data_IF_861546584064
#
_entry.id   IF_861546584064
#
_cell.length_a   1.000
_cell.length_b   1.000
_cell.length_c   1.000
_cell.angle_alpha   90.00
_cell.angle_beta   90.00
_cell.angle_gamma   90.00
#
_symmetry.space_group_name_H-M   'P 1'
#
loop_
_entity.id
_entity.type
_entity.pdbx_description
1 polymer ?
#
# COMPACT_ATOMS: atom_id res chain seq x y z
N UNK A 1 -12.15 42.45 5.87
CA UNK A 1 -12.22 41.90 7.65
C UNK A 1 -12.73 40.30 7.22
N UNK A 2 -13.96 40.30 6.04
CA UNK A 2 -14.45 39.41 6.19
C UNK A 2 -13.93 37.99 5.38
N UNK A 3 -12.78 38.60 4.02
CA UNK A 3 -11.71 37.93 3.35
C UNK A 3 -11.07 36.94 4.08
N UNK A 4 -10.29 37.29 5.38
CA UNK A 4 -9.67 36.24 6.26
C UNK A 4 -10.08 35.58 6.33
N UNK A 5 -11.48 35.60 7.38
CA UNK A 5 -12.30 34.50 8.07
C UNK A 5 -12.29 33.60 6.92
N UNK A 6 -13.18 33.91 5.65
CA UNK A 6 -13.37 33.13 4.37
C UNK A 6 -12.40 32.21 4.72
N UNK A 7 -10.80 32.76 3.93
CA UNK A 7 -9.65 31.97 3.96
C UNK A 7 -9.41 31.32 4.90
N UNK A 8 -9.18 31.29 6.54
CA UNK A 8 -8.85 30.59 7.85
C UNK A 8 -9.64 29.36 7.53
N UNK A 9 -11.56 29.48 6.92
CA UNK A 9 -12.08 28.41 6.93
C UNK A 9 -11.91 27.27 5.82
N UNK A 10 -11.62 28.01 4.74
CA UNK A 10 -10.83 26.76 3.81
C UNK A 10 -9.65 26.21 3.64
N UNK A 11 -8.79 27.39 4.29
CA UNK A 11 -7.51 26.29 4.74
C UNK A 11 -7.52 25.77 5.93
N UNK A 12 -8.50 25.39 6.85
CA UNK A 12 -8.43 25.08 7.92
C UNK A 12 -9.48 23.84 7.65
N UNK A 13 -10.50 23.34 6.31
CA UNK A 13 -10.85 22.22 5.83
C UNK A 13 -10.00 22.02 5.05
N UNK A 14 -9.62 22.66 4.21
CA UNK A 14 -8.16 21.92 3.06
C UNK A 14 -7.39 20.55 4.30
N UNK A 15 -6.48 21.48 5.16
CA UNK A 15 -5.77 20.65 6.15
C UNK A 15 -6.74 19.53 6.73
N UNK A 16 -8.15 19.67 7.55
CA UNK A 16 -8.19 18.51 7.87
C UNK A 16 -8.64 17.39 6.65
N UNK A 17 -9.30 17.44 5.60
CA UNK A 17 -9.42 17.08 4.67
C UNK A 17 -7.80 16.09 3.91
N UNK A 18 -7.01 17.10 3.69
CA UNK A 18 -5.30 16.60 3.62
C UNK A 18 -4.92 15.50 4.36
N UNK A 19 -5.16 15.70 5.89
CA UNK A 19 -4.73 14.64 6.33
C UNK A 19 -5.61 13.48 6.74
N UNK A 20 -6.55 13.09 5.54
CA UNK A 20 -7.22 11.90 6.02
C UNK A 20 -7.01 11.48 4.04
N UNK A 21 -6.27 12.22 3.06
CA UNK A 21 -5.44 11.69 1.70
C UNK A 21 -4.86 11.54 2.34
N UNK A 22 -3.40 11.89 3.02
CA UNK A 22 -2.23 11.39 3.59
C UNK A 22 -2.44 9.71 4.14
N UNK A 23 -3.39 9.47 4.95
CA UNK A 23 -3.45 8.02 5.43
C UNK A 23 -4.22 7.15 4.26
N UNK A 24 -4.85 7.39 2.92
CA UNK A 24 -4.52 7.08 1.45
C UNK A 24 -3.02 6.66 1.11
N UNK A 25 -2.48 7.58 0.90
CA UNK A 25 -1.17 7.80 0.25
C UNK A 25 -0.22 6.80 0.93
N UNK A 26 -0.21 7.40 2.40
CA UNK A 26 0.85 5.98 3.11
C UNK A 26 -0.17 4.79 2.80
N UNK A 27 -1.21 4.01 2.61
CA UNK A 27 -1.87 2.60 2.07
C UNK A 27 -1.34 1.86 0.89
N UNK A 28 -1.09 2.88 0.34
CA UNK A 28 -0.29 2.78 -1.07
C UNK A 28 1.03 2.62 -0.92
N UNK A 29 1.72 3.36 -0.16
CA UNK A 29 3.33 2.98 -0.20
C UNK A 29 3.55 1.58 0.31
N UNK A 30 2.60 1.08 1.71
CA UNK A 30 2.63 -0.28 2.01
C UNK A 30 2.13 -1.37 0.59
N UNK A 31 1.45 -1.37 0.06
CA UNK A 31 1.36 -2.26 -1.10
C UNK A 31 1.94 -2.38 -1.56
N UNK A 32 3.25 -1.34 -2.06
CA UNK A 32 3.97 -1.32 -3.21
C UNK A 32 5.07 -1.76 -2.89
N UNK A 33 5.48 -2.29 -0.64
CA UNK A 33 6.32 -2.45 -0.30
C UNK A 33 6.12 -4.41 -0.63
N UNK A 34 5.46 -4.79 -0.73
CA UNK A 34 5.30 -6.05 -0.76
C UNK A 34 5.77 -6.74 -1.96
N UNK A 35 6.99 -7.70 -1.97
CA UNK A 35 7.59 -7.97 -3.02
C UNK A 35 6.38 -9.06 -4.19
N UNK A 36 5.69 -9.32 -3.30
CA UNK A 36 4.86 -10.71 -3.92
C UNK A 36 3.88 -10.55 -5.56
N UNK A 37 4.18 -9.55 -5.70
CA UNK A 37 3.44 -9.18 -7.31
C UNK A 37 4.96 -9.54 -8.31
N UNK A 38 5.80 -9.89 -7.97
CA UNK A 38 7.42 -9.98 -8.66
C UNK A 38 7.42 -11.49 -8.89
N UNK A 39 7.14 -12.34 -7.59
CA UNK A 39 7.35 -13.63 -7.19
C UNK A 39 7.64 -14.67 -7.96
N UNK A 40 8.16 -15.10 -8.12
CA UNK A 40 8.56 -16.82 -9.07
C UNK A 40 7.31 -17.65 -8.10
N UNK A 41 7.03 -17.57 -7.11
CA UNK A 41 6.00 -18.97 -6.41
C UNK A 41 4.78 -18.00 -6.24
N UNK A 42 4.94 -16.87 -7.18
CA UNK A 42 3.21 -16.33 -6.57
C UNK A 42 1.97 -17.00 -7.71
N UNK A 43 1.42 -17.64 -7.40
CA UNK A 43 0.20 -18.22 -7.92
C UNK A 43 -1.25 -17.42 -7.43
N UNK A 44 -1.66 -16.77 -8.45
CA UNK A 44 -3.01 -16.23 -8.23
C UNK A 44 -4.11 -16.89 -8.34
N UNK A 45 -4.55 -17.84 -6.75
CA UNK A 45 -4.94 -18.36 -6.63
C UNK A 45 -6.15 -18.05 -5.10
N UNK A 46 -7.35 -18.42 -5.37
CA UNK A 46 -7.83 -17.78 -3.97
C UNK A 46 -7.28 -18.61 -2.79
N UNK A 47 -7.09 -20.19 -3.72
CA UNK A 47 -6.68 -21.31 -2.52
C UNK A 47 -5.66 -21.42 -1.97
N UNK A 48 -4.19 -20.77 -2.81
CA UNK A 48 -2.99 -20.75 -2.72
C UNK A 48 -2.21 -19.55 -3.40
N UNK A 49 -2.09 -18.78 -2.53
CA UNK A 49 -1.22 -17.43 -2.90
C UNK A 49 -0.01 -17.70 -3.38
N UNK A 50 0.51 -18.59 -2.78
CA UNK A 50 2.03 -18.88 -2.83
C UNK A 50 2.47 -20.12 -2.45
N UNK A 51 3.41 -20.67 -3.22
CA UNK A 51 3.77 -22.15 -3.31
C UNK A 51 4.69 -22.61 -2.18
N UNK A 52 5.21 -21.17 -1.65
CA UNK A 52 6.26 -21.81 -0.93
C UNK A 52 5.81 -21.27 0.65
N UNK A 53 5.20 -19.99 0.78
CA UNK A 53 4.35 -19.49 1.91
C UNK A 53 2.95 -18.94 2.34
N UNK A 54 2.34 -19.80 1.78
CA UNK A 54 0.44 -19.36 1.58
C UNK A 54 0.00 -18.76 2.74
N UNK A 55 0.57 -18.72 3.80
CA UNK A 55 -0.08 -17.63 4.82
C UNK A 55 0.01 -16.46 4.99
N UNK A 56 1.89 -16.05 4.82
CA UNK A 56 2.18 -14.90 4.50
C UNK A 56 1.75 -13.92 3.31
N UNK A 57 1.61 -14.32 1.83
CA UNK A 57 1.60 -14.40 0.89
C UNK A 57 0.67 -13.29 0.78
N UNK A 58 0.91 -11.72 -0.26
CA UNK A 58 -0.25 -10.57 -0.15
C UNK A 58 -0.41 -9.94 1.20
N UNK A 59 0.20 -9.93 1.97
CA UNK A 59 0.21 -9.30 3.14
C UNK A 59 1.42 -8.66 3.48
N UNK A 60 1.75 -7.31 4.88
CA UNK A 60 2.28 -6.98 4.96
C UNK A 60 3.98 -7.77 5.59
N UNK A 61 3.72 -9.10 6.27
CA UNK A 61 4.34 -9.97 6.57
C UNK A 61 5.31 -10.58 5.35
N UNK A 62 4.85 -10.12 3.98
CA UNK A 62 5.60 -10.62 2.88
C UNK A 62 6.71 -9.33 2.73
N UNK A 63 6.75 -8.09 3.19
CA UNK A 63 7.83 -7.73 3.13
C UNK A 63 9.23 -7.91 3.90
N UNK A 64 9.92 -8.30 2.86
CA UNK A 64 11.34 -9.16 3.08
C UNK A 64 11.15 -10.14 3.04
N UNK A 65 10.38 -11.00 2.79
CA UNK A 65 10.23 -12.16 2.35
C UNK A 65 11.05 -13.39 2.24
N UNK A 66 11.62 -14.27 2.90
CA UNK A 66 13.27 -14.44 2.72
C UNK A 66 13.44 -15.42 1.56
N UNK A 67 11.79 -16.01 1.22
CA UNK A 67 12.04 -16.71 -0.01
C UNK A 67 11.83 -16.41 -1.10
N UNK A 68 11.83 -14.75 -1.34
CA UNK A 68 11.29 -13.78 -2.27
C UNK A 68 12.40 -14.57 -3.60
N UNK A 69 11.69 -15.33 -4.53
CA UNK A 69 12.36 -14.90 -5.95
C UNK A 69 11.82 -14.36 -7.35
N UNK A 70 12.60 -13.54 -7.56
CA UNK A 70 11.98 -12.78 -9.03
C UNK A 70 11.67 -13.84 -9.90
N UNK A 71 10.17 -13.32 -10.60
CA UNK A 71 10.24 -14.00 -11.33
C UNK A 71 10.92 -13.76 -12.91
N UNK A 72 11.72 -15.27 -13.55
CA UNK A 72 12.67 -14.81 -14.64
C UNK A 72 12.00 -14.34 -16.00
N UNK A 73 10.38 -13.78 -15.59
CA UNK A 73 9.73 -13.61 -16.98
C UNK A 73 9.38 -11.99 -17.46
N UNK A 74 10.03 -11.15 -15.52
CA UNK A 74 9.79 -9.92 -15.88
C UNK A 74 10.66 -8.85 -16.43
#
# INVERSE_FOLDING_TARGET
>A
MLSFFAWSLVLGLAWHWALGLRSLWQQSRRLHQIPCSQCRFLVNSPYLKCSVNPAAALSEQAIGCRDYEPSPWG
#
